data_IF_875944544374
#
_entry.id   IF_875944544374
#
_cell.length_a   1.000
_cell.length_b   1.000
_cell.length_c   1.000
_cell.angle_alpha   90.00
_cell.angle_beta   90.00
_cell.angle_gamma   90.00
#
_symmetry.space_group_name_H-M   'P 1'
#
loop_
_entity.id
_entity.type
_entity.pdbx_description
1 polymer ?
#
# COMPACT_ATOMS: atom_id res chain seq x y z
N UNK A 1 -6.78 -4.41 17.99
CA UNK A 1 -7.97 -5.51 17.75
C UNK A 1 -9.07 -4.75 16.95
N UNK A 2 -9.37 -3.85 16.45
CA UNK A 2 -10.66 -3.44 15.72
C UNK A 2 -10.51 -3.32 14.19
N UNK A 3 -9.04 -3.22 14.25
CA UNK A 3 -8.90 -3.17 12.22
C UNK A 3 -8.77 -4.99 11.75
N UNK A 4 -8.80 -6.31 13.07
CA UNK A 4 -8.40 -7.54 12.40
C UNK A 4 -9.74 -7.95 12.51
N UNK A 5 -10.86 -7.68 13.45
CA UNK A 5 -12.55 -7.41 13.44
C UNK A 5 -13.07 -7.51 12.02
N UNK A 6 -12.49 -5.91 11.62
CA UNK A 6 -12.81 -5.35 10.36
C UNK A 6 -12.73 -6.42 8.88
N UNK A 7 -11.16 -6.73 9.46
CA UNK A 7 -10.50 -8.03 8.21
C UNK A 7 -11.39 -9.42 8.17
N UNK A 8 -12.23 -9.60 9.60
CA UNK A 8 -12.67 -10.78 9.27
C UNK A 8 -14.00 -10.76 8.89
N UNK A 9 -14.47 -9.13 8.71
CA UNK A 9 -15.70 -9.61 8.42
C UNK A 9 -16.73 -9.35 9.68
N UNK A 10 -16.19 -9.07 10.96
CA UNK A 10 -17.03 -8.71 12.04
C UNK A 10 -17.48 -7.40 12.32
N UNK A 11 -18.23 -6.83 11.26
CA UNK A 11 -18.01 -4.80 11.41
C UNK A 11 -18.49 -4.64 12.72
N UNK A 12 -19.75 -4.89 13.24
CA UNK A 12 -20.80 -4.82 13.97
C UNK A 12 -20.30 -4.52 15.55
N UNK A 13 -19.07 -5.47 15.53
CA UNK A 13 -18.42 -5.83 16.67
C UNK A 13 -17.35 -4.41 16.93
N UNK A 14 -16.85 -4.65 15.63
CA UNK A 14 -15.52 -3.24 15.44
C UNK A 14 -16.08 -2.54 15.26
N UNK A 15 -17.03 -2.21 15.11
CA UNK A 15 -17.85 -0.62 15.27
C UNK A 15 -18.51 0.08 16.82
N UNK A 16 -18.96 -1.35 17.52
CA UNK A 16 -18.74 -0.86 18.88
C UNK A 16 -17.78 -1.46 19.85
N UNK A 17 -16.51 -1.84 19.46
CA UNK A 17 -15.14 -1.26 20.08
C UNK A 17 -14.33 -0.06 19.87
N UNK A 18 -15.20 0.72 18.43
CA UNK A 18 -14.61 1.74 17.80
C UNK A 18 -15.07 2.83 18.71
N UNK A 19 -16.72 2.60 18.56
CA UNK A 19 -17.33 3.70 19.82
C UNK A 19 -16.95 3.92 20.92
N UNK A 20 -16.86 3.03 22.14
CA UNK A 20 -15.93 2.88 23.13
C UNK A 20 -14.97 3.33 22.94
N UNK A 21 -13.75 3.10 22.57
CA UNK A 21 -12.88 4.07 22.14
C UNK A 21 -13.05 5.30 21.63
N UNK A 22 -13.69 6.09 21.25
CA UNK A 22 -14.24 7.29 21.20
C UNK A 22 -14.92 7.77 22.54
N UNK A 23 -15.64 7.11 23.28
CA UNK A 23 -16.14 7.25 24.03
C UNK A 23 -15.43 7.47 25.38
N UNK A 24 -13.62 7.19 25.72
CA UNK A 24 -12.90 7.32 26.23
C UNK A 24 -12.25 8.52 25.73
N UNK A 25 -11.11 8.11 24.29
CA UNK A 25 -10.58 9.18 23.89
C UNK A 25 -11.37 9.91 22.55
N UNK A 26 -11.70 11.32 22.31
CA UNK A 26 -12.93 11.41 21.08
C UNK A 26 -11.99 11.83 20.22
N UNK A 27 -10.51 12.65 20.50
CA UNK A 27 -9.47 12.92 19.82
C UNK A 27 -8.67 11.44 18.68
N UNK A 28 -9.16 10.48 19.27
CA UNK A 28 -8.20 9.34 18.81
C UNK A 28 -8.65 8.97 16.78
N UNK A 29 -7.07 9.22 16.05
CA UNK A 29 -7.35 9.58 14.83
C UNK A 29 -7.92 8.26 13.85
N UNK A 30 -7.25 7.09 14.28
CA UNK A 30 -7.71 5.92 13.66
C UNK A 30 -8.98 5.21 14.26
N UNK A 31 -9.58 5.88 15.19
CA UNK A 31 -10.80 5.16 15.35
C UNK A 31 -11.74 6.01 14.76
N UNK A 32 -11.82 7.56 14.52
CA UNK A 32 -12.73 8.27 14.25
C UNK A 32 -12.00 7.91 12.66
N UNK A 33 -11.42 7.73 11.83
CA UNK A 33 -11.08 7.66 10.55
C UNK A 33 -11.37 6.06 10.20
N UNK A 34 -11.46 5.00 10.88
CA UNK A 34 -12.26 3.77 10.85
C UNK A 34 -13.48 3.52 10.93
N UNK A 35 -14.35 4.31 11.59
CA UNK A 35 -15.49 4.24 11.95
C UNK A 35 -16.06 5.00 10.77
N UNK A 36 -15.51 6.52 10.50
CA UNK A 36 -16.41 6.63 9.78
C UNK A 36 -16.05 6.46 8.26
N UNK A 37 -15.41 5.44 7.56
CA UNK A 37 -15.26 4.56 6.63
C UNK A 37 -16.30 3.48 6.92
N UNK A 38 -16.74 3.06 7.98
CA UNK A 38 -17.71 1.83 8.50
C UNK A 38 -19.10 2.71 8.60
N UNK A 39 -19.05 3.44 8.12
CA UNK A 39 -20.95 4.02 8.22
C UNK A 39 -21.29 4.92 6.97
N UNK A 40 -22.27 5.19 6.88
CA UNK A 40 -22.80 5.99 5.93
C UNK A 40 -23.31 7.62 6.21
N UNK A 41 -22.86 8.93 6.61
CA UNK A 41 -23.38 9.57 7.03
C UNK A 41 -24.52 10.03 6.44
N UNK A 42 -25.94 10.66 6.89
CA UNK A 42 -27.37 10.97 5.98
C UNK A 42 -27.52 12.58 6.64
N UNK A 43 -26.71 13.08 7.84
CA UNK A 43 -27.10 14.59 7.89
C UNK A 43 -25.96 15.14 9.07
N UNK A 44 -25.71 16.43 8.41
CA UNK A 44 -24.54 16.96 8.97
C UNK A 44 -24.53 17.59 10.18
N UNK A 45 -25.79 16.93 11.26
CA UNK A 45 -25.79 17.02 12.58
C UNK A 45 -25.89 15.52 13.19
N UNK A 46 -24.35 15.05 12.67
CA UNK A 46 -24.62 13.84 13.14
C UNK A 46 -23.66 14.07 14.39
N UNK A 47 -24.04 13.35 15.75
CA UNK A 47 -22.99 13.77 16.63
C UNK A 47 -21.56 13.01 16.73
N UNK A 48 -21.18 12.04 15.36
CA UNK A 48 -20.08 11.81 15.36
C UNK A 48 -19.25 13.19 14.15
N UNK A 49 -19.73 13.90 13.51
CA UNK A 49 -19.34 14.67 12.45
C UNK A 49 -19.21 16.02 13.54
N UNK A 50 -19.98 16.24 14.64
CA UNK A 50 -19.59 17.03 15.74
C UNK A 50 -18.33 16.82 16.47
N UNK A 51 -18.76 15.48 17.23
CA UNK A 51 -17.29 15.27 17.68
C UNK A 51 -15.90 15.13 17.33
N UNK A 52 -15.55 15.17 16.04
CA UNK A 52 -14.43 15.26 15.17
C UNK A 52 -14.02 16.64 14.88
N UNK A 53 -15.14 17.51 14.77
CA UNK A 53 -15.05 19.05 14.30
C UNK A 53 -14.54 19.83 16.00
N UNK A 54 -15.15 19.48 16.76
CA UNK A 54 -14.34 19.80 18.33
C UNK A 54 -13.27 19.01 18.57
N UNK A 55 -13.07 17.77 18.32
CA UNK A 55 -11.52 17.13 18.66
C UNK A 55 -10.31 17.88 17.41
N UNK A 56 -10.83 18.09 16.19
CA UNK A 56 -9.36 18.90 15.52
C UNK A 56 -9.11 20.09 16.26
N UNK A 57 -10.24 20.91 16.88
CA UNK A 57 -9.91 22.57 17.65
C UNK A 57 -9.14 22.85 18.72
N UNK A 58 -8.59 21.01 19.47
CA UNK A 58 -7.61 20.90 20.23
C UNK A 58 -6.14 21.36 20.01
N UNK A 59 -5.76 22.17 20.94
CA UNK A 59 -4.18 22.66 20.83
C UNK A 59 -2.74 21.41 20.97
N UNK A 60 -3.75 20.64 21.82
CA UNK A 60 -3.27 19.44 22.18
C UNK A 60 -3.14 18.31 21.60
N UNK A 61 -3.26 18.13 20.07
CA UNK A 61 -3.75 16.99 19.04
C UNK A 61 -2.34 17.09 18.31
N UNK A 62 -1.81 15.82 18.19
CA UNK A 62 -0.80 15.89 17.33
C UNK A 62 -0.91 16.05 15.71
N UNK A 63 -0.06 16.18 15.13
CA UNK A 63 -0.10 16.60 13.55
C UNK A 63 -0.69 15.21 12.65
N UNK A 64 -0.51 13.63 13.13
CA UNK A 64 -0.97 12.82 12.59
C UNK A 64 -2.49 12.36 13.39
N UNK A 65 -3.04 12.40 13.98
CA UNK A 65 -4.20 12.50 14.57
C UNK A 65 -4.86 13.22 14.10
N UNK A 66 -4.74 14.89 13.76
CA UNK A 66 -5.24 15.30 13.29
C UNK A 66 -5.34 15.13 11.83
N UNK A 67 -4.36 15.18 10.83
CA UNK A 67 -5.08 14.48 9.61
C UNK A 67 -5.46 13.19 9.09
N UNK A 68 -5.88 12.42 10.19
CA UNK A 68 -6.70 11.19 10.31
C UNK A 68 -8.20 11.60 10.60
N UNK A 69 -7.82 12.78 11.40
CA UNK A 69 -9.58 12.96 11.66
C UNK A 69 -9.92 13.90 9.97
N UNK A 70 -8.92 14.95 10.15
CA UNK A 70 -9.16 15.61 9.06
C UNK A 70 -9.93 14.65 7.86
N UNK A 71 -9.33 13.31 7.32
CA UNK A 71 -9.71 12.48 6.02
C UNK A 71 -11.07 11.87 7.14
N UNK A 72 -11.57 11.83 7.91
CA UNK A 72 -12.81 11.23 8.76
C UNK A 72 -13.62 12.05 8.50
N UNK A 73 -13.10 13.52 8.54
CA UNK A 73 -14.63 14.25 8.49
C UNK A 73 -14.62 14.61 6.44
N UNK A 74 -13.32 14.60 6.06
CA UNK A 74 -13.48 14.60 4.41
C UNK A 74 -14.58 13.77 3.79
N UNK A 75 -14.87 12.16 4.11
CA UNK A 75 -15.26 11.48 3.95
C UNK A 75 -17.41 11.55 4.77
N UNK A 76 -16.92 11.62 6.00
CA UNK A 76 -18.56 12.07 6.78
C UNK A 76 -19.65 13.10 5.38
N UNK A 77 -18.51 14.46 5.40
CA UNK A 77 -19.05 15.67 4.90
C UNK A 77 -19.47 15.17 3.65
N UNK A 78 -18.51 14.61 2.68
CA UNK A 78 -19.20 14.27 1.63
C UNK A 78 -20.03 13.21 1.15
N UNK A 79 -20.37 12.49 2.26
CA UNK A 79 -21.23 11.70 2.32
C UNK A 79 -22.54 12.16 2.88
N UNK A 80 -22.39 13.58 3.28
CA UNK A 80 -23.66 14.74 3.53
C UNK A 80 -24.22 15.16 2.35
N UNK A 81 -23.25 15.51 1.44
CA UNK A 81 -23.22 15.93 0.17
C UNK A 81 -22.81 17.87 0.26
N UNK A 82 -22.15 17.67 1.22
CA UNK A 82 -21.36 18.74 1.38
C UNK A 82 -19.23 18.98 1.30
N UNK A 83 -19.65 18.89 -0.05
CA UNK A 83 -18.36 18.59 -0.70
C UNK A 83 -17.55 19.76 -0.94
N UNK A 84 -17.63 21.00 -0.26
CA UNK A 84 -16.90 22.33 -0.42
C UNK A 84 -15.97 22.13 1.41
N UNK A 85 -16.39 21.65 1.98
CA UNK A 85 -15.99 21.16 3.28
C UNK A 85 -15.18 20.24 3.33
N UNK A 86 -15.67 19.15 2.69
CA UNK A 86 -15.56 17.85 2.77
C UNK A 86 -13.89 17.81 1.70
N UNK A 87 -14.29 18.46 0.43
CA UNK A 87 -12.62 19.09 -0.32
C UNK A 87 -11.82 19.69 0.35
N UNK A 88 -11.68 20.56 1.45
CA UNK A 88 -10.91 21.30 2.51
C UNK A 88 -10.05 20.63 3.14
N UNK A 89 -11.51 19.65 4.36
CA UNK A 89 -11.19 18.71 5.07
C UNK A 89 -10.01 17.33 4.32
N UNK A 90 -9.94 17.01 3.39
CA UNK A 90 -9.00 16.52 2.75
C UNK A 90 -7.75 17.15 2.17
N UNK A 91 -7.83 18.54 2.21
CA UNK A 91 -6.88 19.55 1.54
C UNK A 91 -5.81 19.43 2.93
N UNK A 92 -6.57 19.93 4.12
CA UNK A 92 -5.83 20.10 5.62
C UNK A 92 -4.84 18.73 5.78
N UNK A 93 -5.50 17.66 5.55
CA UNK A 93 -5.19 15.96 6.36
C UNK A 93 -4.22 16.15 5.12
N UNK A 94 -3.90 15.99 4.04
CA UNK A 94 -2.84 16.11 3.25
C UNK A 94 -1.62 16.85 2.82
N UNK A 95 -2.06 18.58 3.78
CA UNK A 95 -1.01 19.18 3.40
C UNK A 95 -0.03 19.15 4.78
N UNK A 96 -1.29 18.43 5.92
CA UNK A 96 -0.53 17.93 7.25
C UNK A 96 0.93 17.03 6.63
N UNK A 97 0.28 15.71 6.33
CA UNK A 97 0.97 14.45 5.73
C UNK A 97 1.98 15.14 4.67
N UNK A 98 2.37 15.52 4.05
CA UNK A 98 3.20 16.29 2.73
C UNK A 98 4.44 16.95 3.48
N UNK A 99 3.78 17.51 5.06
CA UNK A 99 4.90 18.65 5.72
C UNK A 99 6.23 17.09 6.00
N UNK A 100 5.22 16.05 6.41
CA UNK A 100 6.04 14.95 6.87
C UNK A 100 6.62 13.71 5.78
N UNK A 101 6.10 13.77 4.57
CA UNK A 101 6.66 13.49 3.49
C UNK A 101 7.95 13.63 2.46
N UNK A 102 7.99 15.38 2.60
CA UNK A 102 9.21 15.75 1.90
C UNK A 102 10.63 15.07 1.99
N UNK A 103 10.95 14.13 2.95
CA UNK A 103 12.06 13.60 3.16
C UNK A 103 12.03 12.41 2.37
N UNK A 104 10.64 11.50 2.82
CA UNK A 104 10.35 10.50 1.68
C UNK A 104 10.06 10.14 0.36
N UNK A 105 9.45 11.86 0.26
CA UNK A 105 9.62 12.22 -1.42
C UNK A 105 10.75 12.40 -2.61
N UNK A 106 12.09 12.87 -1.69
CA UNK A 106 13.38 13.09 -2.24
C UNK A 106 13.62 11.90 -2.54
N UNK A 107 13.84 10.54 -1.38
CA UNK A 107 14.05 9.30 -2.01
C UNK A 107 13.56 8.17 -2.39
N UNK A 108 12.04 8.77 -2.68
CA UNK A 108 11.33 7.72 -4.23
C UNK A 108 11.49 8.45 -5.76
N UNK A 109 11.60 10.00 -5.30
CA UNK A 109 12.25 10.74 -6.65
C UNK A 109 13.51 9.94 -7.13
N UNK A 110 14.88 9.74 -6.14
CA UNK A 110 16.11 9.27 -6.24
C UNK A 110 16.00 7.79 -6.62
N UNK A 111 15.10 7.07 -6.35
CA UNK A 111 15.17 5.73 -6.27
C UNK A 111 14.15 5.48 -7.88
N UNK A 112 13.61 6.46 -8.33
CA UNK A 112 12.89 6.12 -9.34
C UNK A 112 14.24 6.37 -10.40
N UNK A 113 14.70 7.40 -10.57
CA UNK A 113 15.72 8.06 -11.38
C UNK A 113 17.09 6.81 -11.39
N UNK A 114 16.88 6.55 -10.21
CA UNK A 114 18.15 4.85 -10.25
C UNK A 114 17.46 3.57 -11.16
N UNK A 115 16.43 3.73 -11.09
CA UNK A 115 15.63 2.55 -11.70
C UNK A 115 15.99 3.24 -13.09
N UNK A 116 15.91 3.76 -13.20
CA UNK A 116 15.65 4.62 -14.80
C UNK A 116 16.86 4.25 -15.77
N UNK A 117 17.87 4.72 -14.89
CA UNK A 117 19.15 4.47 -14.86
C UNK A 117 20.32 3.25 -15.21
N UNK A 118 19.25 1.77 -14.39
CA UNK A 118 18.99 0.93 -14.23
C UNK A 118 18.90 0.35 -15.68
N UNK A 119 17.48 0.57 -15.81
CA UNK A 119 16.70 0.08 -17.06
C UNK A 119 17.47 0.43 -18.16
N UNK A 120 17.90 1.65 -18.97
CA UNK A 120 19.00 1.51 -19.80
C UNK A 120 20.14 0.98 -19.74
N UNK A 121 20.89 0.65 -18.47
CA UNK A 121 21.99 -0.31 -18.94
C UNK A 121 21.60 -1.86 -19.04
N UNK A 122 20.95 -1.95 -18.07
CA UNK A 122 19.78 -3.13 -18.94
C UNK A 122 19.66 -3.33 -19.82
N UNK A 123 19.33 -2.46 -20.67
CA UNK A 123 18.79 -2.94 -22.35
C UNK A 123 19.84 -2.70 -22.91
N UNK A 124 20.97 -2.41 -22.31
CA UNK A 124 21.95 -2.64 -23.51
C UNK A 124 22.65 -3.77 -23.30
N UNK A 125 22.24 -4.52 -22.50
CA UNK A 125 23.13 -5.75 -22.74
C UNK A 125 22.25 -6.59 -23.42
N UNK A 126 23.05 -7.29 -24.42
CA UNK A 126 22.41 -8.63 -25.17
C UNK A 126 21.91 -9.58 -24.36
N UNK A 127 20.31 -10.25 -25.51
CA UNK A 127 19.48 -10.56 -25.25
C UNK A 127 20.07 -12.40 -25.26
N UNK A 128 21.41 -12.68 -25.61
CA UNK A 128 22.17 -13.94 -25.89
C UNK A 128 22.68 -14.21 -23.90
N UNK A 129 22.56 -13.14 -23.31
CA UNK A 129 23.32 -13.49 -21.71
C UNK A 129 22.15 -14.13 -20.88
N UNK A 130 21.28 -14.83 -21.47
CA UNK A 130 20.13 -15.06 -20.33
C UNK A 130 20.56 -16.64 -19.99
N UNK A 131 21.15 -17.14 -19.13
CA UNK A 131 21.40 -18.38 -19.06
C UNK A 131 20.23 -19.12 -19.37
N UNK A 132 19.83 -20.61 -19.67
CA UNK A 132 18.93 -21.33 -19.18
C UNK A 132 19.00 -21.85 -18.02
N UNK A 133 18.40 -21.42 -17.08
CA UNK A 133 17.96 -22.04 -16.11
C UNK A 133 17.54 -23.27 -16.18
N UNK A 134 18.50 -24.37 -15.80
CA UNK A 134 17.73 -25.93 -15.62
C UNK A 134 16.78 -26.38 -14.81
N UNK A 135 15.85 -25.23 -14.65
CA UNK A 135 14.31 -25.93 -13.75
C UNK A 135 13.61 -26.28 -14.32
N UNK A 136 12.38 -27.28 -13.65
CA UNK A 136 11.42 -27.50 -14.21
C UNK A 136 10.66 -26.49 -14.31
N UNK A 137 10.68 -25.13 -13.62
CA UNK A 137 9.97 -25.00 -13.30
C UNK A 137 9.96 -22.85 -14.14
N UNK A 138 8.79 -22.69 -14.92
CA UNK A 138 9.17 -21.55 -15.62
C UNK A 138 8.33 -20.14 -14.90
N UNK A 139 8.70 -19.34 -14.20
CA UNK A 139 8.00 -18.00 -13.80
C UNK A 139 7.19 -17.88 -14.87
N UNK A 140 6.39 -17.08 -14.38
CA UNK A 140 5.20 -15.97 -15.31
C UNK A 140 5.51 -14.88 -14.83
N UNK A 141 5.41 -13.96 -15.07
CA UNK A 141 5.65 -12.33 -14.51
C UNK A 141 4.17 -11.64 -15.10
N UNK A 142 3.17 -11.32 -14.27
CA UNK A 142 2.37 -10.49 -14.96
C UNK A 142 2.53 -8.67 -14.11
N UNK A 143 2.81 -7.81 -15.02
CA UNK A 143 3.50 -6.65 -14.80
C UNK A 143 2.17 -5.70 -15.07
N UNK A 144 2.32 -4.71 -14.17
CA UNK A 144 0.81 -3.71 -14.83
C UNK A 144 0.69 -2.63 -13.96
N UNK A 145 0.01 -1.73 -13.96
CA UNK A 145 -0.34 -0.47 -13.46
C UNK A 145 -1.51 -0.65 -12.48
N UNK A 146 -1.07 -0.32 -10.72
CA UNK A 146 -2.29 -0.17 -9.82
C UNK A 146 -3.53 -0.60 -10.48
N UNK A 147 -4.20 -0.99 -10.34
CA UNK A 147 -5.57 -1.14 -10.64
C UNK A 147 -6.22 -1.73 -12.09
N UNK A 148 -5.01 -2.21 -12.54
CA UNK A 148 -4.88 -2.36 -14.23
C UNK A 148 -5.81 -3.90 -14.43
N UNK A 149 -5.92 -4.75 -13.49
CA UNK A 149 -6.83 -5.98 -12.89
C UNK A 149 -5.55 -7.16 -13.10
N UNK A 150 -4.37 -7.01 -12.38
CA UNK A 150 -3.00 -7.84 -12.72
C UNK A 150 -3.49 -9.11 -12.00
N UNK A 151 -4.23 -9.06 -10.89
CA UNK A 151 -4.74 -10.42 -10.02
C UNK A 151 -6.03 -10.92 -10.97
N UNK A 152 -6.78 -10.07 -11.74
CA UNK A 152 -7.79 -11.56 -12.60
C UNK A 152 -6.79 -12.19 -13.93
N UNK A 153 -5.83 -11.85 -14.38
CA UNK A 153 -5.29 -12.05 -15.21
C UNK A 153 -3.98 -13.30 -14.52
N UNK A 154 -3.96 -13.27 -13.18
CA UNK A 154 -3.08 -13.94 -12.58
C UNK A 154 -4.15 -15.11 -12.21
N UNK A 155 -5.62 -15.27 -12.07
CA UNK A 155 -6.65 -15.81 -11.43
C UNK A 155 -7.04 -17.04 -13.35
N UNK A 156 -6.77 -16.16 -14.03
CA UNK A 156 -6.92 -16.62 -15.41
C UNK A 156 -6.35 -17.55 -15.92
N UNK A 157 -4.83 -17.84 -15.37
CA UNK A 157 -3.68 -18.20 -15.78
C UNK A 157 -3.71 -19.14 -15.13
N UNK A 158 -3.89 -19.16 -13.55
CA UNK A 158 -3.46 -20.49 -12.28
C UNK A 158 -4.90 -20.92 -12.64
N UNK A 159 -5.70 -20.56 -13.42
CA UNK A 159 -6.84 -21.41 -13.82
C UNK A 159 -6.67 -23.20 -14.35
N UNK A 160 -5.46 -22.67 -15.50
CA UNK A 160 -4.85 -24.15 -15.65
C UNK A 160 -4.08 -25.08 -14.56
N UNK A 161 -4.03 -26.48 -14.95
CA UNK A 161 -3.81 -27.63 -13.90
C UNK A 161 -2.56 -27.83 -14.15
N UNK A 162 -1.38 -26.64 -14.67
CA UNK A 162 -0.12 -26.63 -14.41
C UNK A 162 0.63 -25.14 -13.81
N UNK A 163 -0.06 -24.67 -14.05
CA UNK A 163 -0.04 -23.37 -13.32
C UNK A 163 -0.21 -23.25 -11.87
N UNK A 164 0.53 -22.50 -11.07
CA UNK A 164 0.54 -22.07 -9.67
C UNK A 164 0.39 -20.51 -9.61
N UNK A 165 -0.63 -19.89 -9.03
CA UNK A 165 -0.64 -18.15 -8.61
C UNK A 165 0.29 -18.25 -7.31
N UNK A 166 0.52 -17.29 -7.44
CA UNK A 166 1.47 -16.71 -6.19
C UNK A 166 0.88 -15.57 -5.24
N UNK A 167 0.18 -14.68 -6.15
CA UNK A 167 -0.12 -13.65 -5.67
C UNK A 167 1.06 -12.29 -5.53
N UNK A 168 1.24 -11.50 -4.89
CA UNK A 168 2.45 -10.64 -5.02
C UNK A 168 3.17 -10.74 -4.23
N UNK A 169 4.31 -11.27 -4.70
CA UNK A 169 6.21 -11.58 -4.11
C UNK A 169 6.54 -10.36 -3.83
N UNK A 170 7.23 -10.28 -3.22
CA UNK A 170 8.73 -9.31 -2.92
C UNK A 170 9.78 -10.08 -2.96
N UNK A 171 9.90 -11.42 -3.43
CA UNK A 171 10.97 -12.15 -3.33
C UNK A 171 11.65 -11.67 -4.14
N UNK A 172 11.50 -10.86 -5.75
CA UNK A 172 12.13 -10.44 -6.49
C UNK A 172 12.69 -9.15 -6.11
N UNK A 173 11.76 -7.98 -5.38
CA UNK A 173 12.36 -6.91 -5.51
C UNK A 173 13.93 -6.86 -4.32
N UNK A 174 13.39 -7.86 -3.45
CA UNK A 174 14.19 -8.18 -2.24
C UNK A 174 15.90 -8.70 -3.01
N UNK A 175 15.38 -9.71 -3.35
CA UNK A 175 16.74 -10.31 -4.37
C UNK A 175 17.46 -9.32 -4.85
N UNK A 176 16.68 -8.20 -6.00
CA UNK A 176 17.09 -7.06 -6.63
C UNK A 176 18.34 -6.18 -5.68
N UNK A 177 17.22 -5.64 -4.57
CA UNK A 177 17.63 -4.83 -3.62
C UNK A 177 19.37 -5.36 -2.63
N UNK A 178 18.98 -6.43 -2.21
CA UNK A 178 20.19 -7.30 -1.73
C UNK A 178 21.49 -7.21 -3.08
N UNK A 179 21.51 -7.90 -3.98
CA UNK A 179 22.42 -8.24 -5.10
C UNK A 179 23.19 -6.83 -6.12
N UNK A 180 21.74 -5.95 -5.90
CA UNK A 180 22.27 -4.56 -6.81
C UNK A 180 22.66 -3.34 -6.02
N UNK A 181 22.29 -3.60 -4.55
CA UNK A 181 22.09 -2.44 -3.80
C UNK A 181 22.08 -1.04 -4.47
N UNK A 182 20.77 -0.15 -4.26
CA UNK A 182 20.42 0.92 -4.74
C UNK A 182 21.80 2.26 -4.53
N UNK A 183 23.17 1.65 -4.21
CA UNK A 183 24.12 2.32 -3.64
C UNK A 183 25.35 2.53 -5.28
N UNK A 184 24.93 2.55 -6.25
CA UNK A 184 26.00 2.69 -7.20
C UNK A 184 26.94 1.17 -7.84
N UNK A 185 26.02 0.42 -7.75
CA UNK A 185 27.07 -0.96 -7.76
C UNK A 185 25.98 -1.37 -9.76
N UNK A 186 27.56 -1.33 -10.44
CA UNK A 186 26.91 -1.37 -11.79
C UNK A 186 26.35 -2.65 -11.64
N UNK A 187 25.66 -2.89 -12.53
CA UNK A 187 24.36 -4.27 -12.86
C UNK A 187 25.50 -5.30 -13.77
N UNK A 188 26.31 -6.20 -13.39
CA UNK A 188 26.97 -6.74 -13.54
C UNK A 188 26.06 -9.02 -14.12
N UNK A 189 26.40 -9.32 -15.13
CA UNK A 189 25.55 -10.52 -15.32
C UNK A 189 25.95 -11.47 -14.02
N UNK A 190 26.73 -11.46 -13.44
CA UNK A 190 26.78 -12.37 -12.52
C UNK A 190 25.89 -12.03 -11.19
N UNK A 191 25.50 -10.36 -10.88
CA UNK A 191 25.15 -10.20 -9.73
C UNK A 191 23.24 -10.47 -10.79
N UNK A 192 22.98 -10.29 -11.87
CA UNK A 192 21.99 -10.66 -12.08
C UNK A 192 21.44 -11.77 -12.37
N UNK A 193 22.74 -13.36 -12.62
CA UNK A 193 22.96 -14.26 -12.14
C UNK A 193 22.17 -14.74 -11.11
N UNK A 194 22.89 -14.35 -9.79
CA UNK A 194 22.27 -14.36 -8.36
C UNK A 194 20.87 -13.95 -7.88
N UNK A 195 20.61 -12.76 -8.50
CA UNK A 195 19.27 -12.15 -8.52
C UNK A 195 18.20 -13.52 -8.57
N UNK A 196 18.60 -13.99 -9.96
CA UNK A 196 17.61 -15.22 -10.35
C UNK A 196 17.43 -16.38 -9.65
N UNK A 197 18.53 -16.55 -8.75
CA UNK A 197 18.84 -18.03 -8.48
C UNK A 197 18.63 -17.52 -6.71
N UNK A 198 18.76 -16.30 -6.38
CA UNK A 198 18.22 -16.15 -5.15
C UNK A 198 16.57 -15.78 -5.26
N UNK A 199 16.10 -15.55 -6.54
CA UNK A 199 14.41 -15.55 -6.86
C UNK A 199 13.84 -16.81 -6.00
N UNK A 200 14.64 -18.06 -7.12
CA UNK A 200 14.14 -19.23 -7.16
C UNK A 200 14.36 -20.11 -6.19
N UNK A 201 14.79 -19.64 -5.28
CA UNK A 201 15.79 -20.01 -3.93
C UNK A 201 14.67 -19.60 -2.88
N UNK A 202 13.60 -18.83 -2.98
CA UNK A 202 12.98 -18.18 -2.24
C UNK A 202 11.65 -19.16 -1.77
N UNK A 203 11.71 -19.57 -0.43
CA UNK A 203 10.57 -20.61 -0.14
C UNK A 203 9.47 -20.25 -0.31
N UNK A 204 8.77 -19.09 -0.80
CA UNK A 204 7.47 -19.26 -1.77
C UNK A 204 7.36 -19.73 -3.20
N UNK A 205 8.50 -19.40 -3.64
CA UNK A 205 9.11 -20.05 -5.21
C UNK A 205 8.96 -21.18 -4.86
N UNK A 206 10.39 -21.53 -4.47
CA UNK A 206 10.81 -22.70 -4.50
C UNK A 206 9.60 -24.18 -3.51
N UNK A 207 8.62 -23.72 -2.59
CA UNK A 207 7.36 -24.58 -2.25
C UNK A 207 6.31 -24.39 -2.82
N UNK A 208 6.17 -23.86 -4.14
CA UNK A 208 4.86 -24.25 -5.01
C UNK A 208 4.77 -25.62 -5.62
N UNK A 209 3.83 -26.60 -5.23
CA UNK A 209 3.58 -27.53 -5.31
C UNK A 209 3.19 -27.56 -6.91
N UNK A 210 3.86 -28.44 -7.65
CA UNK A 210 2.98 -28.80 -9.04
C UNK A 210 1.70 -29.48 -8.82
#
# INVERSE_FOLDING_TARGET
MTWAQSTLGQFDESKKNLQKTLEICPAHGDANLLLSNMQKYISSADQHITLMQEAISSEELGDEEKAKIHFALGKALGDVGDTDNAFENYKNGNSIKDADLSAEHNLWVEHGRRLLELYEQLSACPANMVTKTNGSTSPIFICGLPRSGTTLIEQIIASHGDVSGCGELHALSEAVFEQIKFTGGDPSIEKLQRVALQYLASDRVANIKK
#
